data_IF_689719161569
#
_entry.id   IF_689719161569
#
_cell.length_a   1.000
_cell.length_b   1.000
_cell.length_c   1.000
_cell.angle_alpha   90.00
_cell.angle_beta   90.00
_cell.angle_gamma   90.00
#
_symmetry.space_group_name_H-M   'P 1'
#
loop_
_entity.id
_entity.type
_entity.pdbx_description
1 polymer ?
#
# COMPACT_ATOMS: atom_id res chain seq x y z
N UNK A 1 -6.51 11.30 -13.73
CA UNK A 1 -5.75 10.13 -14.77
C UNK A 1 -5.52 9.15 -13.32
N UNK A 2 -5.66 7.62 -14.50
CA UNK A 2 -5.32 6.38 -13.81
C UNK A 2 -4.07 6.06 -13.78
N UNK A 3 -2.72 7.34 -14.38
CA UNK A 3 -1.81 7.59 -14.04
C UNK A 3 -1.35 7.94 -12.67
N UNK A 4 -2.31 8.72 -12.26
CA UNK A 4 -2.23 9.60 -10.65
C UNK A 4 -2.62 8.59 -9.63
N UNK A 5 -3.44 7.73 -9.85
CA UNK A 5 -4.19 6.76 -8.84
C UNK A 5 -3.19 5.62 -8.41
N UNK A 6 -2.42 5.64 -10.11
CA UNK A 6 -1.39 4.17 -9.84
C UNK A 6 -0.33 4.87 -8.96
N UNK A 7 0.01 6.24 -8.98
CA UNK A 7 1.23 6.87 -8.37
C UNK A 7 0.71 7.11 -6.40
N UNK A 8 -0.44 7.54 -6.33
CA UNK A 8 -0.97 7.58 -5.27
C UNK A 8 -1.01 6.32 -4.69
N UNK A 9 -1.61 5.05 -5.15
CA UNK A 9 -1.17 3.64 -4.49
C UNK A 9 0.39 3.30 -4.34
N UNK A 10 0.98 3.54 -5.20
CA UNK A 10 2.65 3.44 -4.97
C UNK A 10 2.88 3.96 -3.44
N UNK A 11 2.56 5.44 -3.38
CA UNK A 11 3.67 6.21 -2.50
C UNK A 11 2.75 5.16 -0.88
N UNK A 12 1.29 5.25 -1.42
CA UNK A 12 0.78 4.88 0.14
C UNK A 12 1.40 3.33 0.76
N UNK A 13 1.37 2.61 -0.30
CA UNK A 13 2.19 1.21 0.48
C UNK A 13 4.05 1.55 0.56
N UNK A 14 4.52 2.55 -0.28
CA UNK A 14 5.74 2.42 0.38
C UNK A 14 5.68 3.15 1.85
N UNK A 15 5.12 4.12 1.85
CA UNK A 15 4.57 4.74 3.41
C UNK A 15 4.20 3.64 4.50
N UNK A 16 3.12 2.58 4.21
CA UNK A 16 2.97 1.67 5.11
C UNK A 16 4.26 0.85 5.26
N UNK A 17 5.11 0.40 4.24
CA UNK A 17 6.09 -0.37 4.30
C UNK A 17 7.05 0.49 4.84
N UNK A 18 7.48 1.56 5.45
CA UNK A 18 8.63 2.30 5.90
C UNK A 18 7.63 1.93 7.29
N UNK A 19 7.04 2.29 7.61
CA UNK A 19 6.28 2.32 8.88
C UNK A 19 6.30 0.84 9.30
N UNK A 20 6.21 0.04 8.70
CA UNK A 20 6.15 -1.62 9.60
C UNK A 20 7.76 -1.86 9.71
N UNK A 21 8.71 -1.29 8.64
CA UNK A 21 9.86 -1.47 8.65
C UNK A 21 10.56 -1.28 10.33
N UNK A 22 9.85 0.21 10.34
CA UNK A 22 10.56 0.52 11.36
C UNK A 22 9.94 0.29 12.85
N UNK A 23 8.91 -0.52 13.04
CA UNK A 23 8.06 -1.26 14.09
C UNK A 23 8.78 -2.25 14.13
N UNK A 24 8.98 -3.17 13.02
CA UNK A 24 10.20 -4.05 13.33
C UNK A 24 11.54 -3.58 14.05
N UNK A 25 12.19 -2.61 13.79
CA UNK A 25 12.86 -2.24 14.73
C UNK A 25 12.99 -1.58 16.26
N UNK A 26 11.79 -2.02 16.64
CA UNK A 26 11.53 -1.50 17.94
C UNK A 26 11.02 -0.31 17.99
N UNK A 27 10.70 0.21 17.06
CA UNK A 27 9.31 1.61 17.40
C UNK A 27 8.45 1.31 17.59
N UNK A 28 7.56 1.80 17.96
CA UNK A 28 6.14 1.83 18.05
C UNK A 28 4.92 2.33 16.83
N UNK A 29 4.11 1.73 16.19
CA UNK A 29 3.91 2.39 15.41
C UNK A 29 3.12 3.67 15.31
N UNK A 30 2.95 4.12 16.22
CA UNK A 30 2.19 5.53 16.57
C UNK A 30 3.97 6.43 16.45
N UNK A 31 4.46 6.19 17.23
CA UNK A 31 6.07 6.64 17.31
C UNK A 31 5.94 6.73 15.52
N UNK A 32 6.49 6.03 14.99
CA UNK A 32 6.92 6.11 13.55
C UNK A 32 6.25 6.80 12.75
N UNK A 33 4.73 6.72 12.85
CA UNK A 33 3.76 7.48 12.14
C UNK A 33 4.03 9.21 12.53
N UNK A 34 4.28 9.17 13.67
CA UNK A 34 4.38 10.58 13.87
C UNK A 34 5.58 11.40 13.97
N UNK A 35 6.74 10.89 13.49
CA UNK A 35 8.15 11.48 13.38
C UNK A 35 8.19 11.01 11.54
N UNK A 36 7.61 10.24 10.90
CA UNK A 36 7.68 10.13 9.50
C UNK A 36 8.21 11.82 8.88
N UNK A 37 9.50 11.26 8.01
CA UNK A 37 9.91 12.27 7.08
C UNK A 37 10.15 12.16 5.70
N UNK A 38 9.13 12.44 4.62
CA UNK A 38 8.23 13.84 4.97
C UNK A 38 7.19 13.76 6.13
N UNK A 39 6.36 14.58 6.61
CA UNK A 39 5.40 13.63 7.83
C UNK A 39 3.80 13.72 7.06
N UNK A 40 3.30 12.77 7.87
CA UNK A 40 2.37 11.91 7.39
C UNK A 40 1.19 13.16 8.06
N UNK A 41 0.42 13.71 6.82
CA UNK A 41 -0.67 15.07 7.44
C UNK A 41 -1.78 14.09 8.15
N UNK A 42 -2.01 14.73 8.92
CA UNK A 42 -2.58 14.67 10.47
C UNK A 42 -3.88 14.35 10.40
N UNK A 43 -5.18 14.49 9.34
CA UNK A 43 -6.12 13.94 9.56
C UNK A 43 -5.91 12.53 8.62
N UNK A 44 -4.32 12.12 7.99
CA UNK A 44 -4.85 10.47 7.56
C UNK A 44 -3.68 9.56 8.60
N UNK A 45 -3.73 10.36 9.81
CA UNK A 45 -3.09 9.54 10.57
C UNK A 45 -3.37 8.58 11.12
N UNK A 46 -5.21 8.78 11.59
CA UNK A 46 -5.94 7.51 11.91
C UNK A 46 -5.96 6.36 10.80
N UNK A 47 -6.04 6.84 9.99
CA UNK A 47 -6.38 5.68 8.54
C UNK A 47 -4.82 4.83 8.76
N UNK A 48 -3.53 5.75 7.96
CA UNK A 48 -2.70 5.08 8.26
C UNK A 48 -2.16 3.83 9.58
N UNK A 49 -2.94 4.35 11.11
CA UNK A 49 -2.45 2.95 12.12
C UNK A 49 -3.74 2.45 11.77
N UNK A 50 -4.80 2.22 11.68
CA UNK A 50 -5.80 1.26 11.06
C UNK A 50 -5.45 0.28 9.70
N UNK A 51 -4.58 0.87 8.77
CA UNK A 51 -4.16 0.07 7.56
C UNK A 51 -2.63 -0.78 8.57
N UNK A 52 -1.88 -0.31 9.25
CA UNK A 52 -1.03 -1.26 10.05
C UNK A 52 -1.58 -2.18 10.64
N UNK A 53 -2.64 -2.24 10.92
CA UNK A 53 -3.29 -3.55 11.22
C UNK A 53 -3.82 -4.65 10.30
N UNK A 54 -3.97 -4.46 9.68
CA UNK A 54 -4.34 -5.55 8.08
C UNK A 54 -3.12 -5.51 7.45
N UNK A 55 -2.05 -4.72 7.06
CA UNK A 55 -1.07 -5.08 6.28
C UNK A 55 -0.14 -5.65 7.30
N UNK A 56 0.62 -6.47 6.36
CA UNK A 56 2.04 -7.00 6.89
C UNK A 56 3.25 -6.58 5.69
N UNK A 57 4.64 -7.11 6.06
CA UNK A 57 5.65 -6.99 5.47
C UNK A 57 5.38 -7.51 3.83
N UNK A 58 5.22 -8.91 4.07
CA UNK A 58 4.87 -9.73 3.14
C UNK A 58 3.58 -9.47 2.50
N UNK A 59 2.19 -9.26 2.89
CA UNK A 59 1.24 -8.84 2.29
C UNK A 59 1.81 -7.34 1.28
N UNK A 60 2.40 -6.28 1.48
CA UNK A 60 3.15 -5.13 1.14
C UNK A 60 3.88 -5.52 0.08
N UNK A 61 5.11 -6.42 0.01
CA UNK A 61 5.90 -6.68 -0.49
C UNK A 61 4.77 -7.32 -2.02
N UNK A 62 3.36 -7.95 -1.78
CA UNK A 62 2.88 -8.82 -2.81
C UNK A 62 2.12 -7.72 -3.68
N UNK A 63 1.23 -6.59 -3.05
CA UNK A 63 0.64 -6.07 -3.61
C UNK A 63 1.11 -4.90 -4.03
N UNK A 64 2.80 -4.59 -3.97
CA UNK A 64 3.74 -3.72 -4.54
C UNK A 64 4.26 -5.00 -6.10
N UNK A 65 4.30 -6.05 -6.04
CA UNK A 65 4.67 -6.41 -7.29
C UNK A 65 3.35 -6.49 -8.18
N UNK A 66 1.96 -6.76 -7.15
CA UNK A 66 0.92 -6.40 -8.32
C UNK A 66 0.66 -5.05 -9.08
N UNK A 67 1.28 -4.13 -8.79
CA UNK A 67 1.39 -2.30 -9.06
C UNK A 67 2.49 -2.64 -9.58
N UNK A 68 3.33 -2.83 -9.36
CA UNK A 68 4.30 -2.78 -11.39
C UNK A 68 3.60 -4.02 -12.27
N UNK A 69 2.77 -4.73 -11.98
CA UNK A 69 2.20 -5.62 -13.10
C UNK A 69 0.92 -4.66 -13.91
N UNK A 70 0.45 -4.03 -12.87
CA UNK A 70 -0.81 -3.01 -13.38
C UNK A 70 -0.19 -1.88 -13.97
N UNK A 71 0.98 -1.47 -13.88
CA UNK A 71 1.57 -0.45 -14.75
C UNK A 71 2.10 -0.32 -16.16
N UNK A 72 2.74 -2.01 -15.99
CA UNK A 72 3.20 -2.96 -17.66
C UNK A 72 1.96 -3.04 -18.30
N UNK A 73 0.83 -3.30 -17.90
CA UNK A 73 -0.19 -3.76 -18.34
C UNK A 73 -0.66 -2.57 -18.91
N UNK A 74 -0.74 -1.35 -18.29
CA UNK A 74 -1.27 -0.13 -18.27
C UNK A 74 -0.87 0.88 -19.29
N UNK A 75 0.73 0.44 -19.59
CA UNK A 75 1.28 0.65 -20.70
C UNK A 75 1.75 -0.15 -21.83
N UNK A 76 1.58 -1.03 -21.85
CA UNK A 76 1.25 -2.15 -22.69
C UNK A 76 -0.22 -1.75 -23.49
N UNK A 77 -1.44 -1.49 -22.71
CA UNK A 77 -2.67 -1.21 -24.16
C UNK A 77 -2.91 -2.46 -24.15
N UNK A 78 -3.26 -3.49 -23.83
CA UNK A 78 -3.78 -4.84 -24.49
C UNK A 78 -5.12 -5.03 -23.12
N UNK A 79 -5.47 -4.07 -22.26
CA UNK A 79 -6.34 -4.42 -21.81
C UNK A 79 -7.23 -3.23 -21.10
N UNK A 80 -7.86 -3.13 -20.99
CA UNK A 80 -8.83 -1.83 -20.60
C UNK A 80 -8.49 -1.49 -19.07
N UNK A 81 -7.75 -0.19 -19.08
CA UNK A 81 -7.61 0.16 -17.92
C UNK A 81 -8.32 0.37 -16.51
N UNK A 82 -9.42 0.54 -17.24
CA UNK A 82 -10.68 0.33 -15.43
C UNK A 82 -10.99 -1.04 -15.07
N UNK A 83 -10.80 -2.12 -16.22
CA UNK A 83 -10.89 -3.37 -15.60
C UNK A 83 -9.52 -3.88 -15.10
N UNK A 84 -8.49 -3.55 -15.68
CA UNK A 84 -6.94 -3.71 -14.15
C UNK A 84 -7.21 -3.06 -13.11
N UNK A 85 -7.37 -2.02 -12.89
CA UNK A 85 -7.44 -0.90 -11.80
C UNK A 85 -8.95 -1.40 -10.75
N UNK A 86 -9.53 -2.11 -11.41
CA UNK A 86 -11.19 -2.77 -10.23
C UNK A 86 -10.57 -3.97 -9.80
N UNK A 87 -9.75 -4.84 -10.43
CA UNK A 87 -9.29 -5.71 -10.15
C UNK A 87 -8.08 -5.71 -9.48
N UNK A 88 -7.31 -4.43 -9.59
CA UNK A 88 -6.19 -4.63 -9.04
C UNK A 88 -6.72 -4.24 -7.08
N UNK A 89 -7.79 -3.43 -6.86
CA UNK A 89 -8.61 -2.90 -6.08
C UNK A 89 -9.36 -3.99 -5.49
N UNK A 90 -10.20 -4.67 -6.04
CA UNK A 90 -10.63 -6.01 -5.30
C UNK A 90 -9.59 -6.82 -4.86
N UNK A 91 -8.86 -7.31 -5.47
CA UNK A 91 -7.56 -8.35 -4.87
C UNK A 91 -6.65 -7.82 -4.17
N UNK A 92 -6.14 -6.72 -4.43
CA UNK A 92 -5.81 -5.55 -2.79
C UNK A 92 -6.66 -5.74 -1.58
N UNK A 93 -7.95 -5.52 -1.48
CA UNK A 93 -8.87 -5.37 -0.39
C UNK A 93 -9.28 -6.95 -0.30
N UNK A 94 -9.08 -8.28 -0.47
CA UNK A 94 -9.30 -9.18 -0.05
C UNK A 94 -7.71 -9.74 0.40
N UNK A 95 -6.59 -9.39 -0.16
CA UNK A 95 -5.48 -10.25 0.69
C UNK A 95 -5.30 -9.08 1.79
N UNK A 96 -5.58 -7.90 2.18
CA UNK A 96 -5.83 -7.16 3.27
C UNK A 96 -6.20 -7.90 4.46
N UNK A 97 -7.37 -8.19 3.84
CA UNK A 97 -8.35 -9.03 5.02
C UNK A 97 -7.58 -9.79 5.18
N UNK A 98 -6.88 -11.30 4.26
CA UNK A 98 -6.51 -12.10 4.95
C UNK A 98 -5.66 -12.57 6.35
N UNK A 99 -5.69 -13.36 6.79
CA UNK A 99 -5.31 -14.42 8.12
C UNK A 99 -3.72 -14.71 7.22
N UNK A 100 -2.33 -14.03 7.27
CA UNK A 100 -1.01 -14.56 7.02
C UNK A 100 -0.79 -15.30 8.01
N UNK A 101 -0.49 -16.50 8.51
CA UNK A 101 0.04 -17.52 9.11
C UNK A 101 1.64 -16.95 8.92
N UNK A 102 1.99 -16.56 10.10
CA UNK A 102 4.09 -16.15 10.49
C UNK A 102 4.42 -17.18 10.11
#
# INVERSE_FOLDING_TARGET
SNIILISMFRKHFKTLEKILLYNQSGNTILETINSLNPPIFFKEKPFFLSQCKLWSLKKINLVQKRLIDLELKTKIGLYPEKTLLSQFILSSSVLAKQKVKT
#
